data_IF_912851962069
#
_entry.id   IF_912851962069
#
_cell.length_a   1.000
_cell.length_b   1.000
_cell.length_c   1.000
_cell.angle_alpha   90.00
_cell.angle_beta   90.00
_cell.angle_gamma   90.00
#
_symmetry.space_group_name_H-M   'P 1'
#
loop_
_entity.id
_entity.type
_entity.pdbx_description
1 polymer ?
#
# COMPACT_ATOMS: atom_id res chain seq x y z
N UNK A 1 13.65 5.33 -28.15
CA UNK A 1 14.24 6.18 -28.75
C UNK A 1 14.18 5.53 -30.60
N UNK A 2 14.50 6.39 -31.40
CA UNK A 2 15.04 5.86 -32.33
C UNK A 2 16.21 5.66 -32.34
N UNK A 3 16.76 4.67 -33.09
CA UNK A 3 18.50 4.16 -33.36
C UNK A 3 18.43 3.38 -35.03
N UNK A 4 19.58 2.76 -35.27
CA UNK A 4 19.63 1.47 -35.92
C UNK A 4 18.77 0.38 -35.59
N UNK A 5 18.36 -0.33 -36.89
CA UNK A 5 17.39 -1.70 -36.52
C UNK A 5 18.41 -2.32 -37.01
N UNK A 6 18.12 -3.84 -36.92
CA UNK A 6 18.60 -4.94 -37.46
C UNK A 6 18.88 -5.44 -38.96
N UNK A 7 17.84 -4.18 -39.50
CA UNK A 7 18.00 -3.99 -40.77
C UNK A 7 18.89 -2.92 -41.33
N UNK A 8 19.53 -2.15 -40.67
CA UNK A 8 20.30 -1.14 -41.31
C UNK A 8 19.40 0.28 -41.36
N UNK A 9 18.09 0.26 -40.75
CA UNK A 9 17.54 1.59 -41.34
C UNK A 9 17.30 2.29 -39.72
N UNK A 10 17.33 3.40 -39.74
CA UNK A 10 16.98 4.03 -38.75
C UNK A 10 15.16 4.30 -38.41
N UNK A 11 14.78 3.92 -37.26
CA UNK A 11 13.18 3.92 -36.89
C UNK A 11 13.48 3.75 -35.46
N UNK A 12 11.83 3.61 -35.22
CA UNK A 12 11.27 3.77 -34.14
C UNK A 12 11.04 1.74 -33.76
N UNK A 13 11.71 1.28 -32.74
CA UNK A 13 11.53 -0.04 -32.63
C UNK A 13 13.43 -0.76 -31.86
N UNK A 14 14.13 0.18 -31.95
CA UNK A 14 15.51 -0.07 -31.23
C UNK A 14 15.27 0.05 -29.65
N UNK A 15 15.72 -1.36 -28.92
CA UNK A 15 15.42 -1.35 -27.67
C UNK A 15 16.18 -0.26 -26.71
N UNK A 16 15.88 0.19 -26.02
CA UNK A 16 16.29 1.43 -25.05
C UNK A 16 17.38 0.93 -24.30
N UNK A 17 18.89 1.87 -23.76
CA UNK A 17 20.08 1.82 -23.12
C UNK A 17 19.25 1.02 -21.64
N UNK A 18 19.90 0.01 -21.63
CA UNK A 18 19.85 -0.44 -19.82
C UNK A 18 19.42 0.35 -18.88
N UNK A 19 20.35 1.53 -18.82
CA UNK A 19 20.55 2.41 -17.63
C UNK A 19 19.37 3.09 -17.74
N UNK A 20 18.67 3.28 -18.88
CA UNK A 20 17.36 4.10 -19.05
C UNK A 20 16.02 3.15 -18.67
N UNK A 21 16.20 2.01 -19.36
CA UNK A 21 14.90 0.71 -18.69
C UNK A 21 14.74 0.81 -17.22
N UNK A 22 16.07 0.36 -16.26
CA UNK A 22 16.76 0.44 -14.73
C UNK A 22 15.93 2.01 -14.45
N UNK A 23 16.19 3.11 -15.04
CA UNK A 23 16.09 4.50 -14.36
C UNK A 23 14.55 4.63 -14.13
N UNK A 24 14.09 4.12 -15.10
CA UNK A 24 11.89 3.92 -15.72
C UNK A 24 11.83 3.31 -15.15
N UNK A 25 12.34 2.06 -14.28
CA UNK A 25 11.69 1.35 -13.70
C UNK A 25 11.62 1.74 -12.17
N UNK A 26 12.94 2.33 -11.59
CA UNK A 26 12.81 2.95 -10.56
C UNK A 26 12.31 4.02 -9.98
N UNK A 27 12.07 5.04 -11.03
CA UNK A 27 11.05 6.13 -11.10
C UNK A 27 9.72 5.40 -10.97
N UNK A 28 9.13 4.37 -11.48
CA UNK A 28 8.14 3.79 -11.73
C UNK A 28 7.84 3.49 -10.20
N UNK A 29 8.53 2.59 -9.68
CA UNK A 29 8.67 1.91 -8.39
C UNK A 29 8.67 2.87 -7.08
N UNK A 30 9.31 3.87 -7.09
CA UNK A 30 9.62 5.00 -6.51
C UNK A 30 8.37 5.90 -6.21
N UNK A 31 7.31 6.29 -7.48
CA UNK A 31 6.17 6.53 -7.11
C UNK A 31 5.31 6.55 -5.81
N UNK A 32 5.57 4.98 -5.08
CA UNK A 32 4.74 4.28 -4.45
C UNK A 32 5.85 4.78 -3.11
N UNK A 33 6.21 5.83 -2.61
CA UNK A 33 6.95 6.10 -1.49
C UNK A 33 6.23 7.76 -0.80
N UNK A 34 5.38 8.10 -1.89
CA UNK A 34 4.42 9.17 -1.20
C UNK A 34 4.09 9.19 0.55
N UNK A 35 4.52 7.87 1.32
CA UNK A 35 4.08 8.23 2.38
C UNK A 35 5.50 8.38 3.20
N UNK A 36 6.30 7.92 2.67
CA UNK A 36 7.66 7.93 3.22
C UNK A 36 7.93 8.59 4.02
N UNK A 37 8.33 8.23 5.81
CA UNK A 37 8.82 9.33 7.34
C UNK A 37 7.47 9.65 7.53
N UNK A 38 6.28 9.41 7.15
CA UNK A 38 5.02 9.76 7.74
C UNK A 38 4.29 8.46 8.74
N UNK A 39 4.06 8.98 9.82
CA UNK A 39 3.47 7.99 10.53
C UNK A 39 1.70 8.36 10.68
N UNK A 40 1.33 7.03 10.45
CA UNK A 40 -0.48 7.14 10.45
C UNK A 40 -0.73 6.35 11.41
N UNK A 41 -1.63 6.81 11.93
CA UNK A 41 -2.86 6.09 13.13
C UNK A 41 -4.29 5.78 12.25
N UNK A 42 -4.79 3.85 12.37
CA UNK A 42 -5.96 4.12 12.05
C UNK A 42 -6.68 2.61 12.82
N UNK A 43 -7.75 3.70 13.31
CA UNK A 43 -8.66 2.77 13.98
C UNK A 43 -9.62 1.98 12.97
N UNK A 44 -9.99 1.08 13.33
CA UNK A 44 -10.75 -0.36 12.37
C UNK A 44 -11.75 -1.14 13.03
N UNK A 45 -12.71 -2.11 12.52
CA UNK A 45 -13.56 -2.14 13.21
C UNK A 45 -14.63 -2.61 14.18
N UNK A 46 -15.68 -3.07 14.64
CA UNK A 46 -16.54 -2.57 15.85
C UNK A 46 -16.06 -1.97 16.94
N UNK A 47 -16.78 -1.25 17.78
CA UNK A 47 -17.18 -0.99 18.91
C UNK A 47 -17.63 -1.79 20.26
N UNK A 48 -17.57 -2.36 21.23
CA UNK A 48 -18.98 -2.93 22.02
C UNK A 48 -18.52 -2.29 23.52
N UNK A 49 -20.16 -1.78 23.24
CA UNK A 49 -20.23 -0.97 24.67
C UNK A 49 -21.06 -1.64 25.51
N UNK A 50 -20.67 -2.43 26.94
CA UNK A 50 -21.29 -2.98 27.58
C UNK A 50 -22.32 -2.54 28.40
N UNK A 51 -23.47 -3.01 28.02
CA UNK A 51 -24.97 -3.27 28.78
C UNK A 51 -24.61 -4.50 30.39
N UNK A 52 -24.11 -4.97 30.43
CA UNK A 52 -24.45 -6.06 31.58
C UNK A 52 -22.79 -7.29 30.95
N UNK A 53 -23.08 -8.43 31.82
CA UNK A 53 -22.02 -9.46 31.20
C UNK A 53 -22.11 -9.91 30.25
N UNK A 54 -23.29 -10.40 29.44
CA UNK A 54 -22.99 -10.92 28.61
C UNK A 54 -23.48 -10.00 27.05
N UNK A 55 -24.70 -8.95 27.68
CA UNK A 55 -24.89 -7.95 26.48
C UNK A 55 -23.79 -6.81 25.83
N UNK A 56 -23.91 -6.78 24.82
CA UNK A 56 -23.50 -5.04 24.42
C UNK A 56 -24.07 -4.59 23.05
N UNK A 57 -23.75 -3.57 22.89
CA UNK A 57 -23.76 -2.68 21.99
C UNK A 57 -23.07 -2.18 20.94
N UNK A 58 -23.03 -3.52 19.42
CA UNK A 58 -22.05 -2.69 19.02
C UNK A 58 -22.21 -2.17 17.36
N UNK A 59 -21.50 -1.93 16.65
CA UNK A 59 -21.51 -1.18 15.49
C UNK A 59 -21.41 -2.58 14.54
N UNK A 60 -21.83 -2.13 13.11
CA UNK A 60 -21.30 -3.48 11.96
C UNK A 60 -20.09 -3.38 11.42
N UNK A 61 -19.28 -2.78 11.39
CA UNK A 61 -17.88 -2.26 10.74
C UNK A 61 -16.97 -3.67 10.87
N UNK A 62 -17.09 -4.13 9.55
CA UNK A 62 -16.14 -5.06 9.08
C UNK A 62 -14.52 -5.43 9.70
N UNK A 63 -14.30 -3.90 10.02
CA UNK A 63 -12.82 -3.81 9.91
C UNK A 63 -12.43 -3.72 8.75
N UNK A 64 -12.76 -4.42 7.51
CA UNK A 64 -12.21 -4.38 6.36
C UNK A 64 -11.25 -3.45 5.58
N UNK A 65 -12.44 -2.37 5.41
CA UNK A 65 -11.56 -1.19 4.87
C UNK A 65 -10.29 -0.46 5.76
N UNK A 66 -10.64 -0.16 6.83
CA UNK A 66 -9.40 -0.14 8.07
C UNK A 66 -8.29 -0.39 7.94
N UNK A 67 -8.57 -2.28 7.49
CA UNK A 67 -7.46 -3.14 7.14
C UNK A 67 -6.20 -2.65 5.91
N UNK A 68 -7.20 -2.16 4.69
CA UNK A 68 -7.00 -2.29 3.75
C UNK A 68 -6.24 -0.94 3.47
N UNK A 69 -6.75 -0.22 3.80
CA UNK A 69 -6.00 1.40 4.44
C UNK A 69 -4.85 1.44 4.73
N UNK A 70 -4.07 0.47 6.07
CA UNK A 70 -3.16 0.20 6.81
C UNK A 70 -2.34 -0.22 5.75
N UNK A 71 -2.89 -1.35 5.13
CA UNK A 71 -1.79 -2.07 3.95
C UNK A 71 -1.61 -1.27 2.82
N UNK A 72 -2.07 -0.38 2.14
CA UNK A 72 -2.13 0.82 1.46
C UNK A 72 -1.02 1.90 1.65
N UNK A 73 -1.61 2.25 3.01
CA UNK A 73 -0.45 3.12 3.65
C UNK A 73 1.29 2.94 3.67
N UNK A 74 1.06 1.59 4.55
CA UNK A 74 2.44 1.32 4.52
C UNK A 74 2.69 0.73 3.38
N UNK A 75 2.56 0.26 2.55
CA UNK A 75 2.75 -0.17 0.96
C UNK A 75 3.68 1.20 0.04
N UNK A 76 2.47 2.36 0.51
CA UNK A 76 3.39 3.92 0.11
C UNK A 76 4.01 4.76 1.05
N UNK A 77 4.70 4.09 2.03
CA UNK A 77 6.37 4.36 2.72
C UNK A 77 5.91 4.61 4.23
N UNK A 78 4.65 4.41 4.69
CA UNK A 78 4.21 4.88 5.89
C UNK A 78 4.80 4.12 7.24
N UNK A 79 4.55 4.31 8.24
CA UNK A 79 5.16 3.84 9.59
C UNK A 79 3.34 4.06 10.17
N UNK A 80 2.87 2.82 10.57
CA UNK A 80 1.25 2.73 10.55
C UNK A 80 1.03 1.98 11.77
N UNK A 81 0.16 2.67 12.78
CA UNK A 81 0.20 2.38 14.29
C UNK A 81 -1.88 1.68 13.52
N UNK A 82 -2.05 0.34 13.82
CA UNK A 82 -3.19 0.05 13.19
C UNK A 82 -4.09 -0.30 14.72
N UNK A 83 -5.60 -0.08 15.22
CA UNK A 83 -5.89 0.02 16.55
C UNK A 83 -6.85 -0.73 16.23
N UNK A 84 -7.19 -1.93 16.09
CA UNK A 84 -8.36 -2.94 15.79
C UNK A 84 -9.30 -2.88 17.07
N UNK A 85 -10.27 -3.12 17.01
CA UNK A 85 -11.67 -3.53 17.26
C UNK A 85 -11.57 -5.13 17.64
N UNK A 86 -13.03 -5.73 17.67
CA UNK A 86 -13.05 -7.08 17.83
C UNK A 86 -13.15 -7.62 16.26
N UNK A 87 -12.11 -7.50 16.02
CA UNK A 87 -11.94 -8.88 14.42
C UNK A 87 -11.29 -9.74 14.09
N UNK A 88 -11.42 -10.48 13.15
CA UNK A 88 -9.82 -11.37 13.20
C UNK A 88 -9.31 -11.30 11.48
N UNK A 89 -8.95 -9.85 11.56
CA UNK A 89 -8.19 -9.54 9.94
C UNK A 89 -6.64 -9.48 10.72
N UNK A 90 -6.05 -9.65 9.78
CA UNK A 90 -4.37 -9.75 9.85
C UNK A 90 -3.76 -8.73 8.81
N UNK A 91 -2.75 -8.07 9.05
CA UNK A 91 -2.27 -7.64 8.27
C UNK A 91 -1.30 -8.02 7.86
N UNK A 92 -0.14 -7.60 6.84
CA UNK A 92 0.64 -8.69 6.16
C UNK A 92 2.32 -7.95 6.02
N UNK A 93 1.96 -6.31 5.67
CA UNK A 93 2.94 -5.61 5.80
C UNK A 93 3.86 -5.02 6.89
N UNK A 94 5.15 -5.08 7.41
CA UNK A 94 6.05 -5.20 8.27
C UNK A 94 6.04 -4.02 9.11
N UNK A 95 5.72 -2.93 8.43
CA UNK A 95 5.38 -0.93 8.89
C UNK A 95 4.06 -1.28 9.56
N UNK A 96 3.12 -2.25 9.48
CA UNK A 96 1.90 -1.84 10.89
C UNK A 96 2.31 -2.80 11.89
N UNK A 97 1.95 -1.70 13.15
CA UNK A 97 1.93 -2.15 14.56
C UNK A 97 0.77 -2.25 14.94
#
# INVERSE_FOLDING_TARGET
GTGELASHLVGKGRMEEPENIIRVLDEFFSASAELQGRKIMITAGPTYEKIDPVRFIGNYSSGKMGFALAEECARRGAEVTLIAGPVQLKTQHSRIH
#
